data_IF_834812613712
#
_entry.id   IF_834812613712
#
_cell.length_a   1.000
_cell.length_b   1.000
_cell.length_c   1.000
_cell.angle_alpha   90.00
_cell.angle_beta   90.00
_cell.angle_gamma   90.00
#
_symmetry.space_group_name_H-M   'P 1'
#
loop_
_entity.id
_entity.type
_entity.pdbx_description
1 polymer ?
#
# COMPACT_ATOMS: atom_id res chain seq x y z
N UNK A 1 5.24 -12.73 -18.19
CA UNK A 1 3.97 -11.35 -18.58
C UNK A 1 3.18 -12.21 -19.41
N UNK A 2 3.24 -12.89 -20.22
CA UNK A 2 1.87 -12.88 -21.08
C UNK A 2 0.46 -13.94 -20.38
N UNK A 3 1.00 -14.36 -19.58
CA UNK A 3 -0.10 -15.07 -18.24
C UNK A 3 -0.89 -14.23 -17.22
N UNK A 4 -0.18 -12.98 -16.92
CA UNK A 4 -0.34 -12.16 -15.91
C UNK A 4 -0.74 -11.30 -17.07
N UNK A 5 -1.04 -10.65 -17.96
CA UNK A 5 -1.80 -10.03 -18.98
C UNK A 5 -3.02 -10.84 -19.49
N UNK A 6 -2.72 -11.59 -19.19
CA UNK A 6 -3.70 -12.51 -19.35
C UNK A 6 -5.33 -12.56 -18.56
N UNK A 7 -4.76 -12.42 -17.19
CA UNK A 7 -5.67 -12.54 -15.82
C UNK A 7 -6.08 -11.29 -15.94
N UNK A 8 -5.33 -9.84 -15.55
CA UNK A 8 -5.87 -8.58 -15.41
C UNK A 8 -7.22 -8.30 -16.13
N UNK A 9 -7.40 -7.90 -17.69
CA UNK A 9 -8.57 -8.23 -18.16
C UNK A 9 -10.16 -9.19 -17.51
N UNK A 10 -9.68 -10.32 -17.22
CA UNK A 10 -10.40 -11.23 -16.66
C UNK A 10 -10.98 -10.63 -15.11
N UNK A 11 -10.47 -9.94 -14.59
CA UNK A 11 -10.35 -9.66 -12.91
C UNK A 11 -11.08 -8.03 -13.13
N UNK A 12 -10.45 -7.20 -14.33
CA UNK A 12 -10.85 -5.97 -14.35
C UNK A 12 -11.78 -5.65 -15.45
N UNK A 13 -13.67 -5.71 -15.37
CA UNK A 13 -14.40 -6.39 -16.44
C UNK A 13 -14.83 -4.90 -17.07
N UNK A 14 -14.48 -3.71 -16.52
CA UNK A 14 -14.98 -2.32 -17.27
C UNK A 14 -13.43 -1.16 -17.14
N UNK A 15 -13.33 -1.43 -17.98
CA UNK A 15 -11.75 -0.59 -17.83
C UNK A 15 -12.23 0.98 -17.78
N UNK A 16 -13.54 1.76 -18.37
CA UNK A 16 -13.68 2.83 -18.24
C UNK A 16 -13.95 2.90 -16.59
N UNK A 17 -14.45 2.03 -15.99
CA UNK A 17 -15.16 2.41 -14.50
C UNK A 17 -13.45 2.24 -13.24
N UNK A 18 -12.07 2.11 -14.08
CA UNK A 18 -10.82 1.85 -13.29
C UNK A 18 -11.35 2.70 -12.16
N UNK A 19 -11.08 3.06 -11.24
CA UNK A 19 -11.34 3.93 -9.76
C UNK A 19 -12.24 4.02 -9.17
N UNK A 20 -13.29 4.19 -9.68
CA UNK A 20 -14.22 3.75 -8.82
C UNK A 20 -14.80 2.86 -8.06
N UNK A 21 -15.68 3.52 -6.82
CA UNK A 21 -16.09 2.11 -6.04
C UNK A 21 -17.04 1.24 -6.19
N UNK A 22 -17.54 0.96 -7.35
CA UNK A 22 -18.31 0.05 -7.92
C UNK A 22 -17.92 -0.76 -9.04
N UNK A 23 -16.25 -1.12 -8.93
CA UNK A 23 -15.56 -2.17 -9.95
C UNK A 23 -15.93 -3.04 -9.27
N UNK A 24 -16.61 -4.19 -10.81
CA UNK A 24 -16.92 -5.57 -11.52
C UNK A 24 -15.76 -6.25 -11.48
N UNK A 25 -15.18 -6.24 -10.51
CA UNK A 25 -14.15 -6.88 -10.09
C UNK A 25 -14.56 -8.99 -10.44
N UNK A 26 -13.81 -9.58 -11.19
CA UNK A 26 -13.85 -10.67 -11.01
C UNK A 26 -13.18 -11.20 -9.66
N UNK A 27 -13.46 -11.32 -8.26
CA UNK A 27 -12.07 -12.05 -7.68
C UNK A 27 -12.01 -13.62 -7.65
N UNK A 28 -12.82 -14.10 -8.72
CA UNK A 28 -12.62 -15.85 -8.90
C UNK A 28 -11.04 -15.63 -9.47
N UNK A 29 -9.96 -14.96 -10.48
CA UNK A 29 -8.95 -15.01 -11.00
C UNK A 29 -7.77 -14.49 -9.84
N UNK A 30 -8.21 -13.49 -8.85
CA UNK A 30 -7.42 -12.67 -7.93
C UNK A 30 -6.06 -13.52 -6.77
N UNK A 31 -6.63 -14.63 -6.54
CA UNK A 31 -5.52 -15.45 -5.92
C UNK A 31 -4.70 -16.22 -7.56
N UNK A 32 -5.31 -16.31 -8.93
CA UNK A 32 -3.97 -17.08 -9.74
C UNK A 32 -3.07 -16.07 -10.62
N UNK A 33 -3.61 -14.39 -10.44
CA UNK A 33 -2.90 -13.56 -10.84
C UNK A 33 -1.92 -12.93 -9.91
N UNK A 34 -2.22 -13.61 -8.13
CA UNK A 34 -1.27 -13.30 -7.44
C UNK A 34 -0.24 -14.17 -7.42
N UNK A 35 -0.24 -15.50 -7.50
CA UNK A 35 0.28 -16.59 -7.68
C UNK A 35 1.20 -16.27 -8.90
N UNK A 36 0.65 -15.98 -10.19
CA UNK A 36 1.68 -15.43 -11.24
C UNK A 36 2.69 -14.53 -10.96
N UNK A 37 1.99 -13.10 -10.27
CA UNK A 37 3.22 -12.38 -9.73
C UNK A 37 4.28 -13.05 -8.72
N UNK A 38 3.65 -13.73 -8.08
CA UNK A 38 4.81 -14.96 -7.25
C UNK A 38 6.20 -15.09 -7.47
N UNK A 39 5.48 -16.01 -8.92
CA UNK A 39 6.13 -16.47 -10.03
C UNK A 39 7.13 -15.55 -10.76
N UNK A 40 6.72 -14.61 -10.99
CA UNK A 40 7.10 -13.53 -11.70
C UNK A 40 8.86 -12.92 -10.31
N UNK A 41 7.99 -12.73 -9.36
CA UNK A 41 8.87 -12.55 -8.49
C UNK A 41 10.42 -13.08 -7.81
N UNK A 42 9.83 -14.38 -8.19
CA UNK A 42 10.75 -15.26 -8.02
C UNK A 42 12.30 -15.12 -9.08
N UNK A 43 11.89 -14.52 -10.14
CA UNK A 43 12.82 -14.17 -11.41
C UNK A 43 13.02 -12.87 -11.20
N UNK A 44 12.50 -11.39 -10.59
CA UNK A 44 12.75 -10.06 -10.83
C UNK A 44 13.88 -10.28 -9.20
N UNK A 45 13.89 -10.47 -8.46
CA UNK A 45 14.55 -10.82 -7.04
C UNK A 45 14.04 -9.76 -6.08
N UNK A 46 12.95 -8.94 -6.17
CA UNK A 46 11.99 -8.76 -5.43
C UNK A 46 10.66 -8.52 -5.65
N UNK A 47 9.89 -8.57 -4.41
CA UNK A 47 8.43 -7.94 -4.79
C UNK A 47 8.15 -6.43 -5.59
N UNK A 48 8.65 -5.18 -4.90
CA UNK A 48 9.42 -4.33 -5.71
C UNK A 48 9.68 -4.12 -6.97
N UNK A 49 10.29 -4.73 -7.53
CA UNK A 49 11.14 -5.06 -8.55
C UNK A 49 10.19 -5.53 -9.63
N UNK A 50 9.35 -6.26 -9.35
CA UNK A 50 8.35 -7.43 -10.29
C UNK A 50 7.46 -6.23 -10.22
N UNK A 51 6.71 -5.68 -9.44
CA UNK A 51 5.74 -4.91 -9.41
C UNK A 51 5.76 -3.92 -10.26
N UNK A 52 7.18 -2.77 -10.29
CA UNK A 52 7.81 -1.90 -11.12
C UNK A 52 7.42 -2.95 -13.05
N UNK A 53 8.70 -3.82 -12.76
CA UNK A 53 8.59 -4.28 -14.31
C UNK A 53 7.37 -4.36 -15.10
N UNK A 54 6.18 -5.14 -14.41
CA UNK A 54 4.83 -5.48 -14.78
C UNK A 54 4.16 -3.86 -15.25
N UNK A 55 4.08 -2.72 -14.06
CA UNK A 55 3.58 -1.97 -14.43
C UNK A 55 4.33 -0.73 -15.66
N UNK A 56 5.12 -1.26 -16.00
CA UNK A 56 6.18 -0.81 -16.42
C UNK A 56 5.82 -1.04 -18.46
N UNK A 57 5.13 -2.45 -17.67
CA UNK A 57 4.85 -3.66 -19.13
C UNK A 57 3.71 -2.93 -19.67
N UNK A 58 2.50 -2.74 -18.48
CA UNK A 58 1.16 -2.50 -19.06
C UNK A 58 1.19 -0.99 -19.53
N UNK A 59 1.83 -0.21 -19.30
CA UNK A 59 1.76 1.85 -19.15
C UNK A 59 2.33 1.44 -20.67
N UNK A 60 3.40 0.55 -21.69
CA UNK A 60 3.74 0.25 -22.65
C UNK A 60 2.52 -0.28 -23.68
N UNK A 61 1.51 -1.43 -23.42
CA UNK A 61 0.91 -1.89 -23.46
C UNK A 61 -0.93 -1.01 -23.83
N UNK A 62 -0.76 -0.22 -23.64
CA UNK A 62 -2.51 0.44 -23.60
C UNK A 62 -3.57 -0.15 -22.73
N UNK A 63 -3.51 -0.86 -21.61
CA UNK A 63 -3.97 -1.14 -20.83
C UNK A 63 -4.20 -0.53 -19.61
N UNK A 64 -5.05 0.01 -19.70
CA UNK A 64 -5.56 0.78 -17.94
C UNK A 64 -5.44 -0.47 -16.98
N UNK A 65 -4.65 0.03 -16.09
CA UNK A 65 -4.65 -1.06 -15.06
C UNK A 65 -4.23 -0.36 -13.35
N UNK A 66 -5.18 -0.93 -12.55
CA UNK A 66 -4.25 0.01 -11.11
C UNK A 66 -3.17 -1.06 -10.32
N UNK A 67 -2.31 -0.34 -10.57
CA UNK A 67 -1.18 -0.68 -9.34
C UNK A 67 -1.46 -1.72 -7.79
N UNK A 68 -2.66 -1.18 -7.29
CA UNK A 68 -2.83 -1.97 -6.52
C UNK A 68 -4.20 -3.41 -6.70
N UNK A 69 -4.46 -3.62 -8.00
CA UNK A 69 -4.30 -4.46 -7.75
C UNK A 69 -3.61 -5.81 -7.66
N UNK A 70 -2.38 -5.77 -8.04
CA UNK A 70 -0.80 -6.42 -7.87
C UNK A 70 -1.05 -6.73 -6.29
N UNK A 71 -1.08 -5.64 -5.50
CA UNK A 71 -0.88 -6.08 -4.02
C UNK A 71 -1.68 -6.66 -3.55
N UNK A 72 -3.12 -6.65 -4.14
CA UNK A 72 -4.47 -7.61 -3.72
C UNK A 72 -4.36 -8.81 -4.05
N UNK A 73 -3.72 -9.20 -4.71
CA UNK A 73 -3.72 -10.58 -5.57
C UNK A 73 -2.58 -10.98 -4.99
N UNK A 74 -1.44 -10.44 -4.31
CA UNK A 74 -0.49 -10.62 -3.86
C UNK A 74 -0.69 -11.63 -1.84
N UNK A 75 -1.98 -10.44 -1.86
CA UNK A 75 -2.24 -10.62 -0.23
C UNK A 75 -3.42 -11.75 -0.60
N UNK A 76 -4.12 -11.69 -1.60
CA UNK A 76 -5.12 -13.21 -1.98
C UNK A 76 -4.05 -14.36 -2.06
N UNK A 77 -2.88 -14.46 -2.61
CA UNK A 77 -1.94 -15.15 -2.59
C UNK A 77 -1.31 -16.30 -0.98
N UNK A 78 -1.39 -14.45 -0.67
CA UNK A 78 -0.39 -14.85 0.70
C UNK A 78 -1.46 -15.44 2.20
N UNK A 79 -2.77 -14.78 1.82
CA UNK A 79 -4.28 -15.37 3.15
C UNK A 79 -4.53 -16.61 2.47
N UNK A 80 -4.38 -17.44 1.28
CA UNK A 80 -5.02 -18.99 0.93
C UNK A 80 -3.59 -19.61 0.83
N UNK A 81 -3.66 -21.02 0.76
CA UNK A 81 -2.54 -21.81 0.64
C UNK A 81 -2.54 -22.14 -0.83
N UNK A 82 -3.93 -22.55 -0.74
CA UNK A 82 -4.48 -23.12 -2.67
C UNK A 82 -5.68 -22.24 -3.08
N UNK A 83 -5.87 -22.37 -4.36
CA UNK A 83 -6.85 -21.71 -5.16
C UNK A 83 -8.22 -22.22 -4.92
N UNK A 84 -8.26 -23.98 -4.17
CA UNK A 84 -9.92 -24.10 -4.17
C UNK A 84 -10.16 -23.53 -2.88
N UNK A 85 -9.26 -23.27 -1.19
CA UNK A 85 -9.50 -22.64 -0.25
C UNK A 85 -9.70 -21.29 -0.84
N UNK A 86 -9.10 -20.46 -1.85
CA UNK A 86 -9.39 -18.77 -1.91
C UNK A 86 -10.78 -19.10 -2.81
N UNK A 87 -11.26 -19.94 -3.38
CA UNK A 87 -12.46 -20.11 -4.47
C UNK A 87 -13.77 -20.30 -3.72
N UNK A 88 -13.75 -21.14 -2.37
CA UNK A 88 -14.27 -21.15 -1.37
C UNK A 88 -14.41 -20.09 -0.47
N UNK A 89 -13.86 -19.23 -0.56
CA UNK A 89 -14.41 -17.76 0.30
C UNK A 89 -14.80 -16.96 -0.64
N UNK A 90 -14.09 -17.09 -1.92
CA UNK A 90 -14.64 -15.99 -2.89
C UNK A 90 -15.84 -16.22 -3.68
N UNK A 91 -16.62 -17.33 -3.10
CA UNK A 91 -17.79 -18.17 -3.75
C UNK A 91 -18.88 -17.14 -3.13
N UNK A 92 -19.64 -16.51 -4.29
CA UNK A 92 -20.98 -15.18 -3.27
C UNK A 92 -20.58 -14.62 -2.51
N UNK A 93 -18.91 -13.41 -2.68
CA UNK A 93 -19.02 -12.94 -2.08
C UNK A 93 -18.69 -11.47 -3.05
N UNK A 94 -18.74 -10.17 -2.58
CA UNK A 94 -18.11 -9.37 -3.27
C UNK A 94 -16.60 -9.09 -3.32
N UNK A 95 -16.22 -8.64 -4.56
CA UNK A 95 -15.18 -7.89 -4.29
C UNK A 95 -14.35 -7.29 -2.65
N UNK A 96 -15.22 -6.00 -2.69
CA UNK A 96 -15.84 -4.94 -1.77
C UNK A 96 -15.26 -5.90 -0.58
N UNK A 97 -16.19 -6.86 0.22
CA UNK A 97 -16.13 -7.49 1.18
C UNK A 97 -14.66 -8.49 1.45
N UNK A 98 -14.12 -8.86 -0.16
CA UNK A 98 -13.27 -10.05 0.17
C UNK A 98 -11.64 -8.78 0.63
N UNK A 99 -11.73 -7.50 0.07
CA UNK A 99 -11.20 -6.87 0.31
C UNK A 99 -10.91 -6.45 1.26
N UNK A 100 -12.01 -5.91 2.44
CA UNK A 100 -11.89 -6.09 3.80
C UNK A 100 -11.26 -6.91 4.48
N UNK A 101 -11.89 -8.42 4.05
CA UNK A 101 -11.32 -9.16 5.01
C UNK A 101 -9.83 -9.85 4.92
N UNK A 102 -9.07 -9.40 3.75
CA UNK A 102 -7.72 -10.17 3.09
C UNK A 102 -6.77 -9.90 4.17
N UNK A 103 -6.69 -8.59 4.94
CA UNK A 103 -5.49 -7.75 6.01
C UNK A 103 -5.77 -9.06 6.96
N UNK A 104 -6.86 -9.35 7.40
CA UNK A 104 -7.12 -10.43 8.85
C UNK A 104 -7.00 -11.67 8.46
N UNK A 105 -6.51 -11.91 6.86
CA UNK A 105 -6.53 -13.74 6.72
C UNK A 105 -4.62 -13.44 6.45
N UNK A 106 -4.22 -12.63 6.03
CA UNK A 106 -3.21 -12.38 5.60
C UNK A 106 -2.60 -13.29 6.85
N UNK A 107 -1.51 -14.23 6.76
CA UNK A 107 -0.44 -14.40 7.21
C UNK A 107 -0.31 -14.24 8.43
N UNK A 108 0.82 -12.86 7.78
CA UNK A 108 1.54 -12.03 9.18
C UNK A 108 0.51 -10.59 10.11
N UNK A 109 -0.75 -11.48 9.56
CA UNK A 109 -1.85 -10.73 10.72
C UNK A 109 -1.82 -11.95 11.79
N UNK A 110 -2.34 -12.93 11.36
CA UNK A 110 -2.94 -14.19 11.47
C UNK A 110 -2.07 -14.87 12.44
N UNK A 111 -0.40 -15.26 11.99
CA UNK A 111 -0.09 -15.96 12.77
C UNK A 111 1.10 -14.89 13.56
N UNK A 112 1.33 -13.91 13.32
CA UNK A 112 1.96 -12.61 14.49
C UNK A 112 0.38 -12.61 16.08
N UNK A 113 -1.01 -12.54 15.57
CA UNK A 113 -1.75 -12.33 16.85
C UNK A 113 -1.85 -13.91 17.35
N UNK A 114 -1.61 -14.81 16.60
CA UNK A 114 -2.02 -16.32 17.12
C UNK A 114 -3.47 -16.15 16.54
N UNK A 115 -4.44 -15.35 15.63
CA UNK A 115 -5.63 -15.74 15.54
C UNK A 115 -5.69 -17.84 15.10
N UNK A 116 -6.99 -18.42 15.72
CA UNK A 116 -6.92 -19.54 15.40
C UNK A 116 -7.86 -19.41 14.22
N UNK A 117 -7.54 -20.57 13.46
CA UNK A 117 -8.12 -20.89 12.36
C UNK A 117 -10.10 -21.36 12.23
N UNK A 118 -10.17 -21.24 13.33
CA UNK A 118 -11.75 -21.58 13.39
C UNK A 118 -12.44 -20.02 13.55
N UNK A 119 -11.76 -19.22 13.66
CA UNK A 119 -12.27 -17.94 13.48
C UNK A 119 -12.52 -17.15 11.91
N UNK A 120 -11.55 -17.69 11.03
CA UNK A 120 -11.08 -17.86 9.48
C UNK A 120 -12.60 -18.86 8.90
N UNK A 121 -12.49 -19.87 9.53
CA UNK A 121 -13.53 -20.52 9.71
C UNK A 121 -15.28 -20.70 9.64
N UNK A 122 -15.19 -19.59 10.82
CA UNK A 122 -16.84 -18.71 10.81
C UNK A 122 -16.71 -17.57 10.36
N UNK A 123 -15.53 -16.76 9.48
CA UNK A 123 -15.71 -15.61 8.97
C UNK A 123 -16.04 -16.22 7.35
N UNK A 124 -15.84 -17.48 7.14
CA UNK A 124 -15.79 -17.86 5.79
C UNK A 124 -17.53 -18.18 5.53
N UNK A 125 -18.10 -19.19 6.26
CA UNK A 125 -19.38 -19.00 6.19
C UNK A 125 -20.32 -18.21 6.64
N UNK A 126 -19.68 -16.86 7.18
CA UNK A 126 -20.54 -15.75 6.90
C UNK A 126 -20.43 -14.74 6.15
N UNK A 127 -19.61 -14.83 5.51
CA UNK A 127 -19.19 -13.47 4.31
C UNK A 127 -20.45 -13.46 3.23
N UNK A 128 -20.41 -14.25 2.90
CA UNK A 128 -21.71 -14.45 1.69
C UNK A 128 -23.15 -14.09 2.26
N UNK A 129 -23.59 -14.15 3.36
CA UNK A 129 -24.62 -13.45 4.20
C UNK A 129 -24.45 -12.30 4.83
N UNK A 130 -22.98 -11.88 4.83
CA UNK A 130 -23.19 -10.41 5.58
C UNK A 130 -23.23 -9.39 4.62
N UNK A 131 -23.90 -8.25 4.66
CA UNK A 131 -23.67 -6.72 4.11
C UNK A 131 -22.30 -6.27 4.67
N UNK A 132 -22.30 -5.29 3.48
CA UNK A 132 -20.28 -4.45 3.49
C UNK A 132 -20.62 -4.04 4.85
N UNK A 133 -21.09 -2.99 5.01
CA UNK A 133 -21.28 -2.99 6.73
C UNK A 133 -20.98 -3.83 8.04
N UNK A 134 -21.48 -4.70 7.67
CA UNK A 134 -21.63 -5.58 8.35
C UNK A 134 -20.43 -7.09 8.76
N UNK A 135 -19.90 -7.14 7.56
CA UNK A 135 -18.46 -7.40 6.91
C UNK A 135 -17.28 -6.22 7.84
N UNK A 136 -17.34 -5.25 7.82
CA UNK A 136 -16.73 -4.71 8.51
C UNK A 136 -16.43 -4.37 9.57
N UNK A 137 -17.99 -4.38 10.43
CA UNK A 137 -18.05 -4.89 11.66
C UNK A 137 -17.51 -5.95 12.22
N UNK A 138 -17.76 -7.14 11.56
CA UNK A 138 -16.70 -8.38 11.92
C UNK A 138 -15.05 -8.29 12.07
N UNK A 139 -15.08 -7.43 10.87
CA UNK A 139 -13.00 -7.36 10.77
C UNK A 139 -13.10 -6.53 12.07
N UNK A 140 -13.72 -5.22 12.45
CA UNK A 140 -12.97 -4.66 13.33
C UNK A 140 -13.12 -5.72 14.92
N UNK A 141 -14.13 -6.40 15.02
CA UNK A 141 -14.22 -7.21 16.26
C UNK A 141 -13.06 -8.24 16.38
N UNK A 142 -12.52 -8.63 15.22
CA UNK A 142 -11.54 -9.51 15.12
C UNK A 142 -10.19 -8.94 15.61
N UNK A 143 -10.42 -7.79 14.95
CA UNK A 143 -9.09 -6.62 15.21
C UNK A 143 -9.54 -6.40 16.75
N UNK A 144 -9.73 -5.51 17.55
CA UNK A 144 -9.99 -5.54 18.84
C UNK A 144 -10.12 -6.61 19.73
N UNK A 145 -10.16 -8.13 19.32
CA UNK A 145 -10.19 -9.33 20.14
C UNK A 145 -8.56 -9.83 19.80
N UNK A 146 -8.17 -9.50 18.51
CA UNK A 146 -6.05 -10.09 18.74
C UNK A 146 -5.37 -8.75 18.50
N UNK A 147 -5.71 -7.68 17.93
CA UNK A 147 -5.16 -6.57 18.21
C UNK A 147 -5.24 -5.27 19.51
N UNK A 148 -6.00 -5.17 19.90
CA UNK A 148 -6.51 -4.28 20.65
C UNK A 148 -5.54 -2.74 20.64
N UNK A 149 -4.58 -2.90 20.61
CA UNK A 149 -3.33 -1.58 20.65
C UNK A 149 -3.41 -1.00 19.39
N UNK A 150 -3.90 -1.68 18.57
CA UNK A 150 -3.63 -1.39 16.75
C UNK A 150 -2.49 -1.61 16.39
N UNK A 151 -1.82 -2.29 16.48
CA UNK A 151 -0.61 -2.24 16.42
C UNK A 151 -0.05 -2.74 15.07
N UNK A 152 -1.07 -3.72 14.50
CA UNK A 152 -0.30 -4.57 13.32
C UNK A 152 -1.28 -3.48 12.14
N UNK A 153 0.14 -3.53 10.78
CA UNK A 153 -0.58 -2.36 9.98
C UNK A 153 -0.65 -3.47 8.62
N UNK A 154 -1.57 -2.89 7.81
CA UNK A 154 -2.02 -3.01 6.39
C UNK A 154 -0.97 -2.73 5.97
N UNK A 155 -0.15 -3.57 5.49
CA UNK A 155 1.19 -2.86 4.47
C UNK A 155 0.77 -3.19 2.95
N UNK A 156 -0.40 -3.97 2.30
CA UNK A 156 -0.88 -3.09 1.20
C UNK A 156 -1.97 -2.23 1.08
N UNK A 157 -1.94 -1.89 2.24
CA UNK A 157 -2.74 -0.67 2.42
C UNK A 157 -2.34 1.27 2.31
N UNK A 158 -1.13 0.32 3.19
CA UNK A 158 0.23 1.35 3.70
C UNK A 158 1.02 1.59 1.88
N UNK A 159 0.71 0.59 0.94
CA UNK A 159 1.45 0.86 -0.07
C UNK A 159 0.30 1.51 -1.11
N UNK A 160 -0.90 1.16 -1.02
CA UNK A 160 -1.62 1.93 -1.95
C UNK A 160 -1.78 3.55 -1.51
N UNK A 161 -1.92 4.05 -0.45
CA UNK A 161 -1.77 5.23 0.42
C UNK A 161 -0.50 5.81 0.09
N UNK A 162 0.36 5.25 -0.40
CA UNK A 162 1.95 6.18 -0.65
C UNK A 162 1.85 6.03 -1.90
N UNK A 163 1.33 4.99 -2.82
CA UNK A 163 1.32 5.28 -4.12
C UNK A 163 0.67 6.42 -4.69
N UNK A 164 -0.60 6.31 -4.35
CA UNK A 164 -1.64 7.76 -4.50
C UNK A 164 -1.22 9.17 -4.16
N UNK A 165 -0.49 9.15 -3.20
CA UNK A 165 0.44 9.85 -2.65
C UNK A 165 1.80 10.48 -3.61
N UNK A 166 2.53 9.47 -3.84
CA UNK A 166 3.22 9.73 -4.70
C UNK A 166 2.85 10.40 -6.32
N UNK A 167 1.14 9.63 -6.64
CA UNK A 167 1.25 10.18 -7.93
C UNK A 167 0.64 11.72 -8.05
N UNK A 168 0.09 11.92 -7.11
CA UNK A 168 -0.79 13.36 -6.77
C UNK A 168 0.54 14.28 -6.69
N UNK A 169 2.16 13.88 -5.90
CA UNK A 169 3.17 14.78 -5.56
C UNK A 169 3.90 15.04 -6.70
N UNK A 170 3.69 13.74 -7.70
CA UNK A 170 5.05 13.82 -8.75
C UNK A 170 4.14 14.64 -9.78
N UNK A 171 2.75 14.59 -9.92
CA UNK A 171 2.06 15.35 -10.65
C UNK A 171 2.17 16.79 -10.74
N UNK A 172 2.00 16.94 -9.43
CA UNK A 172 2.54 18.81 -8.65
C UNK A 172 3.24 19.16 -8.77
N UNK A 173 4.44 18.50 -8.88
CA UNK A 173 5.94 18.77 -8.19
C UNK A 173 6.36 18.61 -10.36
N UNK A 174 5.65 18.05 -11.11
CA UNK A 174 6.41 17.45 -12.12
C UNK A 174 6.15 19.06 -13.48
N UNK A 175 4.64 18.97 -12.87
CA UNK A 175 4.08 20.18 -13.79
C UNK A 175 4.34 21.25 -13.20
N UNK A 176 4.71 22.19 -12.31
CA UNK A 176 5.29 23.19 -11.65
C UNK A 176 3.97 23.49 -11.23
N UNK A 177 3.12 22.54 -10.72
CA UNK A 177 1.41 23.55 -10.26
C UNK A 177 1.52 23.95 -8.65
N UNK A 178 1.66 25.23 -9.49
CA UNK A 178 2.26 26.12 -7.72
C UNK A 178 1.01 25.98 -6.79
N UNK A 179 -0.66 25.79 -7.16
CA UNK A 179 -1.66 25.76 -6.75
C UNK A 179 -1.49 24.46 -5.74
N UNK A 180 -1.37 23.45 -6.49
CA UNK A 180 -1.28 22.26 -5.56
C UNK A 180 0.05 22.21 -4.50
N UNK A 181 0.60 22.95 -5.07
CA UNK A 181 1.77 22.93 -4.30
C UNK A 181 1.75 24.11 -3.09
N UNK A 182 1.36 25.02 -3.32
CA UNK A 182 0.74 26.06 -2.44
C UNK A 182 -0.62 25.13 -1.11
N UNK A 183 -1.69 24.05 -1.66
CA UNK A 183 -2.61 23.13 -0.95
C UNK A 183 -1.66 22.55 0.03
N UNK A 184 -0.64 21.87 -0.68
CA UNK A 184 0.32 20.92 0.10
C UNK A 184 0.80 21.42 1.23
N UNK A 185 1.56 22.63 1.42
CA UNK A 185 2.29 23.63 2.26
C UNK A 185 0.81 23.95 2.92
N UNK A 186 -0.20 24.32 2.69
CA UNK A 186 -1.31 24.65 3.33
C UNK A 186 -1.72 23.44 4.17
N UNK A 187 -1.87 22.29 3.91
CA UNK A 187 -2.43 21.06 4.32
C UNK A 187 -1.08 20.54 5.51
N UNK A 188 0.80 20.74 5.19
CA UNK A 188 1.09 20.04 6.16
C UNK A 188 2.79 21.32 6.19
N UNK A 189 2.54 21.51 7.68
CA UNK A 189 3.62 22.63 7.89
C UNK A 189 5.10 21.90 8.08
N UNK A 190 6.51 22.72 7.79
CA UNK A 190 7.57 22.24 7.82
C UNK A 190 7.85 21.27 8.39
N UNK A 191 7.82 21.50 9.65
CA UNK A 191 8.06 20.16 10.70
C UNK A 191 7.39 18.76 10.44
N UNK A 192 5.95 18.91 10.45
CA UNK A 192 5.77 17.95 9.94
C UNK A 192 6.10 16.93 8.77
N UNK A 193 6.49 17.68 7.91
CA UNK A 193 7.19 17.46 6.27
C UNK A 193 8.77 16.43 7.30
N UNK A 194 9.39 17.18 7.79
CA UNK A 194 10.56 16.90 8.63
C UNK A 194 10.35 16.09 9.56
N UNK A 195 9.81 15.79 10.03
CA UNK A 195 9.36 14.34 10.68
C UNK A 195 9.10 13.54 10.54
N UNK A 196 7.53 13.53 9.01
CA UNK A 196 7.32 12.09 8.36
C UNK A 196 8.47 11.92 7.38
N UNK A 197 9.65 12.66 6.94
CA UNK A 197 10.60 12.18 6.20
C UNK A 197 11.62 11.53 7.58
N UNK A 198 11.75 12.10 8.58
CA UNK A 198 12.80 11.29 9.67
C UNK A 198 11.93 9.78 9.61
N UNK A 199 11.02 10.02 9.93
CA UNK A 199 10.03 8.50 10.08
C UNK A 199 10.93 7.51 8.74
N UNK A 200 10.29 8.00 7.72
CA UNK A 200 10.47 7.15 6.19
C UNK A 200 11.71 6.45 6.34
N UNK A 201 12.76 7.82 6.66
CA UNK A 201 14.57 7.32 6.46
C UNK A 201 14.44 6.21 7.70
N UNK A 202 14.26 6.05 9.05
CA UNK A 202 14.01 5.49 9.82
C UNK A 202 13.86 4.18 9.55
N UNK A 203 12.86 4.16 8.94
CA UNK A 203 12.20 2.94 8.87
C UNK A 203 12.53 1.86 7.42
N UNK A 204 13.17 3.20 6.69
CA UNK A 204 14.16 2.14 5.32
C UNK A 204 15.17 1.12 5.87
N UNK A 205 15.65 1.97 6.98
CA UNK A 205 17.24 1.57 7.27
C UNK A 205 17.10 1.21 8.52
N UNK A 206 17.16 0.06 9.27
CA UNK A 206 17.41 -0.86 10.51
C UNK A 206 18.65 -0.55 11.06
N UNK A 207 19.75 -0.23 10.66
CA UNK A 207 20.73 0.12 11.15
C UNK A 207 20.92 1.22 11.78
N UNK A 208 20.53 2.64 11.03
CA UNK A 208 20.43 3.85 11.33
C UNK A 208 18.66 4.11 12.47
N UNK A 209 18.39 3.23 12.46
CA UNK A 209 16.45 3.01 12.89
C UNK A 209 16.75 4.13 14.70
N UNK A 210 17.38 3.09 15.63
CA UNK A 210 17.34 3.90 16.58
C UNK A 210 18.31 5.71 16.36
N UNK A 211 19.03 5.93 15.97
CA UNK A 211 19.79 6.90 15.47
C UNK A 211 19.03 8.04 14.74
N UNK A 212 18.05 7.75 13.70
CA UNK A 212 17.05 8.92 13.06
C UNK A 212 15.68 8.86 13.59
N UNK A 213 15.22 8.20 14.92
CA UNK A 213 14.48 8.39 15.87
C UNK A 213 14.74 9.16 16.92
N UNK A 214 15.61 8.73 17.36
CA UNK A 214 16.30 9.43 18.71
C UNK A 214 15.34 11.12 19.17
N UNK A 215 15.10 12.02 17.75
CA UNK A 215 14.61 13.40 18.32
C UNK A 215 13.10 13.30 17.85
N UNK A 216 12.46 12.28 17.43
CA UNK A 216 11.07 12.47 17.35
C UNK A 216 9.89 12.09 18.35
N UNK A 217 8.99 13.47 18.17
CA UNK A 217 8.36 13.20 19.97
C UNK A 217 7.76 11.58 19.88
N UNK A 218 7.12 10.87 20.95
CA UNK A 218 6.78 9.74 20.75
C UNK A 218 5.17 9.84 20.70
N UNK A 219 4.69 10.48 20.51
CA UNK A 219 3.57 10.95 19.68
C UNK A 219 2.86 11.35 18.26
N UNK A 220 4.20 11.70 18.03
CA UNK A 220 4.25 11.69 16.66
C UNK A 220 3.48 11.18 15.42
N UNK A 221 2.64 11.53 14.49
CA UNK A 221 1.66 10.95 13.90
C UNK A 221 0.57 9.75 14.56
N UNK A 222 0.32 9.99 15.67
CA UNK A 222 -0.49 8.82 16.46
C UNK A 222 -1.46 9.60 16.77
N UNK A 223 -2.33 11.08 16.67
CA UNK A 223 -3.33 11.95 16.73
C UNK A 223 -3.92 12.26 15.45
N UNK A 224 -3.13 12.05 14.33
CA UNK A 224 -3.30 12.15 12.43
C UNK A 224 -4.56 11.97 12.44
N UNK A 225 -6.41 12.46 11.58
CA UNK A 225 -7.05 12.84 11.02
C UNK A 225 -6.85 11.74 9.62
N UNK A 226 -6.78 10.18 10.15
CA UNK A 226 -7.01 9.39 9.13
C UNK A 226 -8.12 8.82 8.67
N UNK A 227 -9.45 9.96 8.53
CA UNK A 227 -10.92 9.72 7.97
C UNK A 227 -10.57 10.70 6.94
N UNK A 228 -10.16 11.98 6.55
CA UNK A 228 -9.85 12.76 5.77
C UNK A 228 -9.93 12.57 4.07
N UNK A 229 -10.41 12.75 3.46
CA UNK A 229 -10.44 12.16 2.15
C UNK A 229 -9.03 12.88 1.38
N UNK A 230 -8.45 12.26 0.20
CA UNK A 230 -7.55 12.32 -0.79
C UNK A 230 -6.11 12.55 -0.05
N UNK A 231 -5.40 13.73 -0.70
CA UNK A 231 -3.93 13.46 -0.30
C UNK A 231 -3.73 13.73 1.67
N UNK A 232 -4.48 14.67 2.19
CA UNK A 232 -4.50 14.94 3.39
C UNK A 232 -4.15 13.66 4.29
N UNK A 233 -5.44 12.59 4.00
CA UNK A 233 -6.16 11.48 4.47
C UNK A 233 -4.92 10.27 4.22
N UNK A 234 -4.69 10.24 2.82
CA UNK A 234 -3.69 9.39 2.14
C UNK A 234 -2.04 9.39 3.17
N UNK A 235 -1.72 10.84 3.08
CA UNK A 235 -0.29 10.60 3.76
C UNK A 235 -0.68 10.89 5.07
N UNK A 236 -1.53 11.11 6.30
CA UNK A 236 -1.75 11.26 7.42
C UNK A 236 -2.10 9.37 7.74
N UNK A 237 -2.46 8.76 6.80
CA UNK A 237 -2.44 7.30 7.29
C UNK A 237 -1.47 6.57 7.27
N UNK A 238 -0.27 7.06 5.87
CA UNK A 238 0.84 6.57 6.12
C UNK A 238 1.66 6.56 7.27
N UNK A 239 1.47 8.06 7.61
CA UNK A 239 2.48 8.65 8.63
C UNK A 239 1.90 8.06 9.88
N UNK A 240 1.01 8.04 10.19
CA UNK A 240 -0.08 7.03 11.11
C UNK A 240 0.46 5.58 11.29
N UNK A 241 0.79 4.59 10.15
CA UNK A 241 1.16 3.29 10.50
C UNK A 241 2.48 3.35 10.51
N UNK A 242 3.35 4.28 9.93
CA UNK A 242 4.84 4.36 10.00
C UNK A 242 4.93 4.24 11.50
N UNK A 243 4.24 5.48 11.85
CA UNK A 243 4.38 5.91 13.91
C UNK A 243 3.80 4.50 14.55
N UNK A 244 3.02 3.76 14.02
CA UNK A 244 2.38 2.47 14.55
C UNK A 244 4.19 1.48 14.79
N UNK A 245 4.91 1.35 13.17
CA UNK A 245 5.89 0.47 13.11
C UNK A 245 7.14 0.81 13.71
N UNK A 246 6.98 2.64 14.17
CA UNK A 246 7.99 2.86 14.75
C UNK A 246 8.14 1.96 16.05
N UNK A 247 7.25 1.48 17.05
CA UNK A 247 6.97 0.69 18.24
C UNK A 247 7.02 -0.64 17.75
N UNK A 248 6.85 -0.82 16.80
CA UNK A 248 6.76 -2.58 16.34
C UNK A 248 8.15 -3.29 16.66
N UNK A 249 8.37 -4.17 16.82
CA UNK A 249 9.57 -5.48 16.48
C UNK A 249 10.22 -4.85 15.33
N UNK A 250 11.59 -5.39 15.31
CA UNK A 250 12.53 -5.18 14.48
C UNK A 250 12.14 -6.31 13.30
N UNK A 251 11.18 -7.54 13.04
CA UNK A 251 10.79 -8.52 12.21
C UNK A 251 9.79 -7.43 11.48
N UNK A 252 8.67 -6.73 12.22
CA UNK A 252 7.30 -6.07 11.83
C UNK A 252 7.71 -5.14 10.74
N UNK A 253 9.08 -4.27 10.52
CA UNK A 253 9.80 -3.50 10.51
C UNK A 253 10.22 -4.21 9.19
N UNK A 254 10.73 -5.14 9.14
CA UNK A 254 11.41 -5.85 7.96
C UNK A 254 10.19 -5.82 6.69
N UNK A 255 9.25 -6.81 7.63
CA UNK A 255 8.31 -7.21 6.43
C UNK A 255 7.82 -5.79 6.11
N UNK A 256 8.22 -4.77 6.77
CA UNK A 256 7.39 -3.47 5.75
C UNK A 256 7.74 -3.38 4.87
N UNK A 257 9.35 -3.15 5.09
CA UNK A 257 10.22 -2.76 4.03
C UNK A 257 10.50 -4.15 2.54
N UNK A 258 10.19 -5.03 3.20
CA UNK A 258 9.64 -6.40 1.99
C UNK A 258 8.54 -5.84 1.37
N UNK A 259 7.56 -6.22 2.20
CA UNK A 259 5.95 -5.37 1.14
C UNK A 259 6.02 -4.22 0.70
N UNK A 260 6.26 -2.84 1.46
CA UNK A 260 5.96 -1.75 0.42
C UNK A 260 7.38 -1.27 -0.24
N UNK A 261 8.17 -1.65 0.09
CA UNK A 261 9.12 -1.15 -1.06
C UNK A 261 10.02 -0.14 -0.08
N UNK A 262 11.56 -0.14 -0.77
CA UNK A 262 12.28 0.71 0.11
C UNK A 262 12.26 1.92 -0.91
N UNK A 263 12.13 1.83 -2.33
CA UNK A 263 11.99 2.83 -3.17
C UNK A 263 10.59 3.75 -3.35
N UNK A 264 9.64 3.15 -3.09
CA UNK A 264 8.29 3.63 -2.40
C UNK A 264 8.47 4.84 -1.29
N UNK A 265 8.94 4.23 -0.30
CA UNK A 265 9.18 5.20 0.92
C UNK A 265 10.52 6.07 0.47
N UNK A 266 11.51 6.01 -0.01
CA UNK A 266 12.11 7.15 -0.21
C UNK A 266 11.78 8.15 -1.65
N UNK A 267 10.93 7.67 -2.27
CA UNK A 267 10.21 8.70 -3.33
C UNK A 267 8.99 9.53 -2.69
N UNK A 268 8.43 8.95 -1.70
CA UNK A 268 7.10 9.79 -1.10
C UNK A 268 8.43 11.05 -0.56
N UNK A 269 9.07 10.41 0.51
CA UNK A 269 9.92 10.96 1.41
C UNK A 269 10.47 12.84 0.42
N UNK A 270 11.36 12.01 -0.75
CA UNK A 270 11.79 13.11 -1.62
C UNK A 270 10.65 13.88 -2.40
N UNK A 271 9.56 13.80 -2.61
CA UNK A 271 8.55 14.11 -2.89
C UNK A 271 7.81 15.16 -2.02
N UNK A 272 8.05 15.00 -0.90
CA UNK A 272 7.17 15.89 0.30
C UNK A 272 8.09 17.19 0.39
N UNK A 273 9.41 16.72 0.27
CA UNK A 273 10.70 17.53 0.33
C UNK A 273 10.44 18.66 -0.82
N UNK A 274 10.59 17.83 -2.14
CA UNK A 274 10.02 18.95 -3.27
C UNK A 274 8.97 19.80 -3.13
N UNK A 275 8.01 19.73 -2.44
CA UNK A 275 6.97 20.11 -2.92
C UNK A 275 7.01 20.74 -1.55
N UNK A 276 7.66 20.82 -0.49
CA UNK A 276 7.69 21.99 0.97
C UNK A 276 8.31 23.29 0.50
N UNK A 277 8.94 23.53 -0.34
CA UNK A 277 9.26 24.80 -1.28
C UNK A 277 9.52 24.59 -2.79
N UNK A 278 9.60 26.17 -3.12
CA UNK A 278 9.61 26.11 -4.74
C UNK A 278 10.98 25.70 -4.86
N UNK A 279 12.51 26.62 -3.74
CA UNK A 279 13.69 26.46 -4.12
C UNK A 279 13.84 24.66 -3.93
N UNK A 280 13.61 24.04 -2.99
CA UNK A 280 13.03 22.29 -3.02
C UNK A 280 12.42 21.51 -4.44
N UNK A 281 11.38 22.41 -4.69
CA UNK A 281 11.41 21.97 -6.21
C UNK A 281 12.14 21.90 -6.93
N UNK A 282 12.66 23.55 -7.73
CA UNK A 282 13.94 23.34 -8.38
C UNK A 282 14.91 22.77 -8.03
N UNK A 283 15.48 22.49 -7.00
CA UNK A 283 16.57 21.34 -6.72
C UNK A 283 16.15 20.43 -7.07
N UNK A 284 14.86 19.73 -6.77
CA UNK A 284 14.60 18.39 -7.18
C UNK A 284 14.59 17.99 -8.96
N UNK A 285 13.39 19.35 -9.34
CA UNK A 285 14.05 19.11 -10.90
C UNK A 285 15.14 19.15 -11.42
N UNK A 286 15.98 19.67 -11.29
CA UNK A 286 18.13 19.87 -11.60
C UNK A 286 18.11 18.54 -11.59
N UNK A 287 18.19 18.14 -9.93
CA UNK A 287 18.71 16.72 -10.11
C UNK A 287 18.29 15.62 -10.73
N UNK A 288 16.92 15.78 -11.03
CA UNK A 288 16.27 14.81 -12.19
C UNK A 288 16.88 14.44 -13.19
N UNK A 289 16.93 16.23 -13.59
CA UNK A 289 17.82 16.35 -15.06
C UNK A 289 18.80 15.64 -15.15
N UNK A 290 19.82 15.66 -13.93
CA UNK A 290 21.13 15.20 -14.07
C UNK A 290 21.05 13.60 -14.18
N UNK A 291 20.06 13.08 -13.38
CA UNK A 291 20.20 11.75 -13.39
C UNK A 291 19.46 11.05 -14.62
N UNK A 292 18.60 11.77 -15.59
CA UNK A 292 18.27 11.36 -17.04
C UNK A 292 19.48 11.32 -17.80
N UNK A 293 20.01 12.11 -17.48
CA UNK A 293 21.45 12.65 -18.32
C UNK A 293 22.62 11.57 -18.00
N UNK A 294 22.30 10.97 -16.77
CA UNK A 294 23.59 9.73 -16.54
C UNK A 294 23.18 8.26 -16.68
N UNK A 295 22.03 8.21 -16.93
CA UNK A 295 21.50 6.97 -17.49
C UNK A 295 21.39 7.22 -19.10
N UNK A 296 22.76 6.81 -19.37
CA UNK A 296 23.27 6.56 -21.17
C UNK A 296 22.95 4.93 -21.24
N UNK A 297 22.46 4.44 -21.90
CA UNK A 297 21.87 3.05 -21.96
C UNK A 297 23.38 2.44 -22.35
#
# INVERSE_FOLDING_TARGET
MAAIAALVPKIQKDQSKVGSAIEAYDTRHLWALGDQVGKYESLAGSEEQAISEILTHFESGLVRFQPALLKKARAARRAFQSEEEYLAYAKGVSYGKLREVLPILDSDFAQALGVPQDEFTRLRGLLPKLTYEETLAEVRKIREKYDPEGITVDYDQVWEDMEASVTVLSAAVNNRDRTGMSEFRQLFGADFITNSRRLMAALNDETGFKGITAGLSRNFGRDLDTTSPGLKGEINRVVHSLSLLRRADPKARERFRDRVGKMMIGELGTLMKAASSDEETERYLRSRKIIERLKVP
#
